data_IF_608170970303
#
_entry.id   IF_608170970303
#
_cell.length_a   1.000
_cell.length_b   1.000
_cell.length_c   1.000
_cell.angle_alpha   90.00
_cell.angle_beta   90.00
_cell.angle_gamma   90.00
#
_symmetry.space_group_name_H-M   'P 1'
#
loop_
_entity.id
_entity.type
_entity.pdbx_description
1 polymer ?
#
# COMPACT_ATOMS: atom_id res chain seq x y z
N UNK A 1 -13.24 9.75 -2.56
CA UNK A 1 -12.11 8.96 -2.75
C UNK A 1 -12.53 7.42 -2.34
N UNK A 2 -12.00 6.39 -2.48
CA UNK A 2 -12.58 5.00 -2.55
C UNK A 2 -11.07 4.40 -1.74
N UNK A 3 -11.40 3.45 -0.89
CA UNK A 3 -10.41 3.00 0.10
C UNK A 3 -10.22 1.94 -1.12
N UNK A 4 -8.98 1.44 -0.72
CA UNK A 4 -8.48 0.20 -1.55
C UNK A 4 -7.75 -0.24 -0.45
N UNK A 5 -7.60 -1.71 -0.14
CA UNK A 5 -6.59 -2.48 0.65
C UNK A 5 -6.92 -4.25 -0.20
N UNK A 6 -5.90 -5.32 0.12
CA UNK A 6 -5.92 -6.75 -0.30
C UNK A 6 -6.83 -7.17 -0.05
N UNK A 7 -7.02 -8.31 -0.23
CA UNK A 7 -7.90 -9.39 0.59
C UNK A 7 -6.77 -10.10 1.84
N UNK A 8 -5.68 -9.84 2.23
CA UNK A 8 -5.85 -10.32 3.65
C UNK A 8 -6.46 -11.05 4.74
N UNK A 9 -6.47 -12.08 5.35
CA UNK A 9 -7.52 -12.09 6.15
C UNK A 9 -8.16 -11.61 7.02
N UNK A 10 -7.09 -10.39 7.72
CA UNK A 10 -7.79 -9.49 8.45
C UNK A 10 -8.47 -8.13 7.82
N UNK A 11 -8.33 -7.80 6.60
CA UNK A 11 -9.02 -6.72 5.59
C UNK A 11 -10.87 -7.76 4.94
N UNK A 12 -10.34 -9.09 5.01
CA UNK A 12 -11.33 -9.59 4.25
C UNK A 12 -12.64 -10.00 5.30
N UNK A 13 -12.29 -10.22 6.85
CA UNK A 13 -12.70 -10.61 8.06
C UNK A 13 -14.22 -9.63 8.15
N UNK A 14 -15.00 -9.84 8.53
CA UNK A 14 -16.85 -9.82 8.34
C UNK A 14 -16.79 -8.26 9.44
N UNK A 15 -15.87 -8.47 10.57
CA UNK A 15 -15.97 -6.88 11.53
C UNK A 15 -14.92 -5.91 10.47
N UNK A 16 -13.91 -6.52 10.19
CA UNK A 16 -13.20 -4.81 9.13
C UNK A 16 -14.25 -4.51 7.84
N UNK A 17 -14.47 -5.45 7.23
CA UNK A 17 -15.53 -5.11 6.37
C UNK A 17 -17.35 -4.36 7.02
N UNK A 18 -17.34 -4.73 7.56
CA UNK A 18 -19.10 -3.66 8.13
C UNK A 18 -18.05 -2.53 8.99
N UNK A 19 -17.27 -2.33 9.72
CA UNK A 19 -16.38 -1.40 9.74
C UNK A 19 -16.35 -0.14 9.14
N UNK A 20 -15.43 -0.53 7.96
CA UNK A 20 -15.42 -0.11 6.62
C UNK A 20 -16.89 0.42 5.99
N UNK A 21 -17.61 -0.36 5.78
CA UNK A 21 -19.22 0.14 5.71
C UNK A 21 -19.94 0.72 5.84
N UNK A 22 -19.58 1.28 7.06
CA UNK A 22 -19.86 2.46 7.55
C UNK A 22 -19.29 3.82 7.76
N UNK A 23 -18.17 3.57 6.70
CA UNK A 23 -16.90 4.67 7.47
C UNK A 23 -16.57 5.42 6.19
N UNK A 24 -16.75 4.77 4.91
CA UNK A 24 -16.14 4.68 3.65
C UNK A 24 -16.59 3.99 2.50
N UNK A 25 -16.44 4.93 1.08
CA UNK A 25 -16.64 3.81 0.42
C UNK A 25 -15.24 3.09 0.13
N UNK A 26 -15.42 1.74 -0.35
CA UNK A 26 -14.18 0.88 -0.27
C UNK A 26 -14.55 -0.31 -1.49
N UNK A 27 -13.59 -0.34 -1.95
CA UNK A 27 -13.05 -2.15 -2.29
C UNK A 27 -13.61 -3.45 -1.53
N UNK A 28 -14.36 -3.78 -1.54
CA UNK A 28 -14.75 -5.15 -0.90
C UNK A 28 -14.19 -5.95 -0.65
N UNK A 29 -13.83 -6.96 0.09
CA UNK A 29 -13.13 -8.19 -0.45
C UNK A 29 -13.32 -9.07 -1.16
N UNK A 30 -14.61 -9.00 -1.77
CA UNK A 30 -15.38 -9.45 -2.72
C UNK A 30 -15.02 -8.95 -4.28
N UNK A 31 -14.84 -7.50 -4.51
CA UNK A 31 -14.47 -7.06 -5.48
C UNK A 31 -13.34 -7.23 -5.59
N UNK A 32 -12.30 -7.47 -4.89
CA UNK A 32 -11.02 -7.66 -4.81
C UNK A 32 -10.17 -8.46 -5.34
N UNK A 33 -9.56 -9.05 -6.71
CA UNK A 33 -9.32 -10.09 -7.25
C UNK A 33 -8.52 -10.80 -6.43
N UNK A 34 -8.64 -12.24 -6.25
CA UNK A 34 -7.33 -12.88 -5.20
C UNK A 34 -6.21 -12.73 -5.47
N UNK A 35 -5.00 -12.66 -4.85
CA UNK A 35 -3.58 -12.76 -5.22
C UNK A 35 -3.51 -11.92 -6.47
N UNK A 36 -3.36 -10.80 -6.33
CA UNK A 36 -3.22 -9.66 -7.58
C UNK A 36 -2.71 -8.75 -6.55
N UNK A 37 -1.52 -8.83 -6.49
CA UNK A 37 -0.50 -7.74 -6.37
C UNK A 37 -0.14 -6.99 -7.16
N UNK A 38 -0.46 -7.05 -8.42
CA UNK A 38 -0.21 -6.01 -9.92
C UNK A 38 -1.36 -5.47 -10.01
N UNK A 39 -2.78 -5.11 -8.94
CA UNK A 39 -3.38 -4.27 -8.67
C UNK A 39 -3.16 -3.24 -7.84
N UNK A 40 -2.32 -3.67 -6.85
CA UNK A 40 -1.90 -2.58 -5.79
C UNK A 40 -1.12 -1.58 -5.67
N UNK A 41 -1.47 -0.35 -6.21
CA UNK A 41 -0.38 0.82 -6.53
C UNK A 41 0.84 0.31 -5.32
N UNK A 42 0.51 0.30 -4.13
CA UNK A 42 1.30 -0.25 -3.01
C UNK A 42 2.58 -1.28 -3.42
N UNK A 43 2.09 -2.22 -3.46
CA UNK A 43 2.55 -3.52 -4.05
C UNK A 43 3.65 -3.51 -5.02
N UNK A 44 2.96 -2.86 -6.64
CA UNK A 44 3.59 -3.08 -7.58
C UNK A 44 4.22 -1.75 -7.76
N UNK A 45 4.54 -0.82 -6.94
CA UNK A 45 5.69 0.30 -7.04
C UNK A 45 5.98 0.75 -5.72
N UNK A 46 5.20 1.55 -5.14
CA UNK A 46 5.57 2.12 -3.65
C UNK A 46 6.86 1.49 -2.58
N UNK A 47 6.04 0.55 -2.33
CA UNK A 47 6.63 -0.87 -1.37
C UNK A 47 8.42 -0.97 -2.38
N UNK A 48 8.34 -1.39 -3.37
CA UNK A 48 9.58 -1.90 -4.12
C UNK A 48 10.31 -0.52 -4.28
N UNK A 49 9.95 0.86 -4.63
CA UNK A 49 11.22 1.74 -4.73
C UNK A 49 11.24 2.36 -2.98
N UNK A 50 10.91 2.26 -2.03
CA UNK A 50 10.93 2.10 -0.63
C UNK A 50 11.72 1.45 -0.10
N UNK A 51 11.40 0.12 -0.10
CA UNK A 51 12.87 -0.67 0.21
C UNK A 51 13.52 -0.75 -0.68
N UNK A 52 14.28 -0.50 -2.06
CA UNK A 52 15.16 0.11 -2.57
C UNK A 52 15.98 0.85 -1.67
N UNK A 53 14.90 2.07 -1.72
CA UNK A 53 16.11 3.42 -1.36
C UNK A 53 16.16 3.03 0.31
N UNK A 54 15.32 2.33 1.38
CA UNK A 54 15.69 2.24 2.72
C UNK A 54 17.06 1.49 2.74
N UNK A 55 17.08 0.10 1.80
CA UNK A 55 18.51 -0.75 1.94
C UNK A 55 19.43 0.27 1.31
N UNK A 56 19.75 1.38 0.86
CA UNK A 56 20.82 1.72 -0.01
C UNK A 56 21.29 2.12 1.27
N UNK A 57 20.61 2.72 2.68
CA UNK A 57 21.48 2.88 3.79
C UNK A 57 22.40 1.46 4.69
N UNK A 58 22.85 1.90 5.22
CA UNK A 58 23.24 0.49 6.58
C UNK A 58 22.65 0.88 7.15
N UNK A 59 21.97 -0.42 8.03
CA UNK A 59 20.85 -0.05 9.00
C UNK A 59 21.28 -0.89 10.00
N UNK A 60 21.68 -0.44 11.58
CA UNK A 60 22.33 -1.02 12.53
C UNK A 60 20.81 -1.73 13.73
N UNK A 61 19.88 -0.68 13.74
CA UNK A 61 19.26 -1.55 14.63
C UNK A 61 17.38 -0.85 14.40
N UNK A 62 16.59 -1.32 15.02
CA UNK A 62 15.14 -0.76 14.48
C UNK A 62 14.88 0.32 14.63
N UNK A 63 15.36 1.59 15.76
CA UNK A 63 14.81 2.82 15.74
C UNK A 63 15.70 3.84 14.37
N UNK A 64 16.49 3.12 13.56
CA UNK A 64 17.61 3.56 12.43
C UNK A 64 16.67 3.17 11.73
N UNK A 65 15.66 2.18 11.03
CA UNK A 65 15.37 1.38 10.31
C UNK A 65 13.77 2.06 10.24
N UNK A 66 13.03 2.73 11.49
CA UNK A 66 12.03 3.39 11.19
C UNK A 66 12.31 4.56 10.76
N UNK A 67 13.41 5.96 11.80
CA UNK A 67 13.67 6.91 11.39
C UNK A 67 14.03 6.82 9.17
N UNK A 68 14.68 5.86 9.01
CA UNK A 68 15.47 5.64 7.74
C UNK A 68 13.98 5.29 6.74
N UNK A 69 12.96 4.47 6.91
CA UNK A 69 11.45 4.40 6.31
C UNK A 69 10.88 5.64 6.32
N UNK A 70 10.59 6.67 7.38
CA UNK A 70 10.22 8.08 7.31
C UNK A 70 10.65 8.74 6.74
N UNK A 71 12.21 9.04 6.71
CA UNK A 71 13.09 10.00 5.75
C UNK A 71 12.41 9.74 4.23
N UNK A 72 12.62 7.98 4.01
CA UNK A 72 13.01 8.07 2.51
C UNK A 72 11.06 8.31 2.05
N UNK A 73 10.12 8.04 3.13
CA UNK A 73 8.58 7.96 2.57
C UNK A 73 8.75 9.82 2.26
N UNK A 74 8.89 10.56 3.53
CA UNK A 74 9.08 12.30 2.85
C UNK A 74 9.50 12.79 1.95
N UNK A 75 10.67 11.92 1.59
CA UNK A 75 11.46 12.18 -0.20
C UNK A 75 10.58 12.03 -1.40
N UNK A 76 9.32 10.77 -1.22
CA UNK A 76 9.07 10.42 -2.19
C UNK A 76 7.82 11.49 -2.76
N UNK A 77 8.45 11.70 -3.70
CA UNK A 77 7.60 12.68 -4.91
C UNK A 77 5.70 12.22 -5.22
N UNK A 78 5.50 13.00 -4.91
CA UNK A 78 3.69 12.56 -5.14
C UNK A 78 3.58 12.47 -6.76
N UNK A 79 4.47 12.80 -7.77
CA UNK A 79 4.32 12.56 -8.76
C UNK A 79 4.39 11.03 -8.91
N UNK A 80 4.85 10.21 -7.93
CA UNK A 80 5.61 8.77 -8.16
C UNK A 80 3.96 7.87 -7.76
N UNK A 81 3.77 8.49 -6.55
CA UNK A 81 1.98 8.21 -6.20
C UNK A 81 0.93 8.37 -7.40
N UNK A 82 1.47 9.36 -7.98
CA UNK A 82 0.02 9.94 -8.71
C UNK A 82 0.23 8.84 -9.99
N UNK A 83 1.38 8.84 -10.97
CA UNK A 83 1.71 7.71 -11.84
C UNK A 83 1.65 6.37 -11.33
N UNK A 84 1.96 5.65 -10.21
CA UNK A 84 1.46 4.37 -9.61
C UNK A 84 0.05 4.38 -9.91
N UNK A 85 -1.01 5.20 -9.41
CA UNK A 85 -2.58 4.90 -9.38
C UNK A 85 -3.19 5.26 -10.64
N UNK A 86 -2.36 6.12 -11.55
CA UNK A 86 -2.75 6.57 -13.20
C UNK A 86 -2.50 5.17 -14.05
N UNK A 87 -1.03 4.12 -13.44
CA UNK A 87 -0.82 3.08 -14.10
C UNK A 87 -2.37 2.01 -13.73
N UNK A 88 -2.93 2.05 -13.04
CA UNK A 88 -4.17 0.66 -12.34
C UNK A 88 -4.31 0.36 -13.83
N UNK A 89 -4.86 -0.69 -13.66
CA UNK A 89 -5.26 -1.69 -14.79
C UNK A 89 -6.44 -2.30 -13.95
N UNK A 90 -7.16 -2.03 -15.08
CA UNK A 90 -8.45 -3.09 -14.71
C UNK A 90 -8.09 -4.33 -14.97
N UNK A 91 -8.69 -5.25 -14.41
CA UNK A 91 -8.88 -7.21 -14.54
C UNK A 91 -10.16 -7.31 -15.09
#
# INVERSE_FOLDING_TARGET
>A
WIYQQDSAPSHSSKTTQEYLSQRAQFITSTEWPSCSPDLNPLDYCIWALLKHNVYSHKIQNFEELKNIISSEWEKLDISVVNKSILSWRKR
#
